data_IF_012115082035
#
_entry.id   IF_012115082035
#
_cell.length_a   1.000
_cell.length_b   1.000
_cell.length_c   1.000
_cell.angle_alpha   90.00
_cell.angle_beta   90.00
_cell.angle_gamma   90.00
#
_symmetry.space_group_name_H-M   'P 1'
#
loop_
_entity.id
_entity.type
_entity.pdbx_description
1 polymer ?
#
# COMPACT_ATOMS: atom_id res chain seq x y z
N UNK A 1 3.52 17.24 11.00
CA UNK A 1 2.26 16.33 12.00
C UNK A 1 3.07 14.74 11.52
N UNK A 2 4.04 14.61 10.28
CA UNK A 2 4.23 13.08 9.98
C UNK A 2 5.44 12.34 10.60
N UNK A 3 6.47 13.07 10.91
CA UNK A 3 7.41 12.90 12.20
C UNK A 3 6.94 12.68 13.51
N UNK A 4 5.88 13.28 14.05
CA UNK A 4 5.57 12.57 15.09
C UNK A 4 4.27 11.24 15.51
N UNK A 5 4.08 10.61 13.67
CA UNK A 5 3.25 9.86 13.62
C UNK A 5 4.45 8.57 13.41
N UNK A 6 5.83 9.13 13.16
CA UNK A 6 7.28 8.10 12.91
C UNK A 6 7.85 7.93 14.69
N UNK A 7 7.53 9.42 15.14
CA UNK A 7 7.96 8.81 16.60
C UNK A 7 7.30 8.00 17.49
N UNK A 8 5.86 7.89 17.03
CA UNK A 8 4.73 6.99 17.73
C UNK A 8 4.65 5.62 17.08
N UNK A 9 5.19 5.31 15.66
CA UNK A 9 5.84 4.15 15.60
C UNK A 9 6.72 3.63 16.39
N UNK A 10 7.74 4.28 16.04
CA UNK A 10 8.92 3.58 17.36
C UNK A 10 8.87 3.15 18.23
N UNK A 11 8.16 4.41 19.03
CA UNK A 11 7.97 4.01 20.01
C UNK A 11 7.36 3.08 20.53
N UNK A 12 5.90 2.67 19.78
CA UNK A 12 5.03 1.24 19.97
C UNK A 12 6.17 -0.34 19.33
N UNK A 13 6.90 0.14 18.29
CA UNK A 13 7.52 -1.08 17.93
C UNK A 13 8.46 -1.64 18.45
N UNK A 14 8.67 -0.56 19.12
CA UNK A 14 10.37 -1.11 20.69
C UNK A 14 9.52 -1.92 21.83
N UNK A 15 8.30 -1.68 22.13
CA UNK A 15 7.94 -2.33 23.03
C UNK A 15 6.95 -3.28 22.47
N UNK A 16 6.59 -3.90 21.48
CA UNK A 16 5.99 -4.07 20.63
C UNK A 16 6.06 -4.50 19.24
N UNK A 17 7.40 -5.52 18.84
CA UNK A 17 7.75 -5.37 17.06
C UNK A 17 6.54 -6.07 16.67
N UNK A 18 6.28 -5.30 15.10
CA UNK A 18 5.61 -5.77 14.24
C UNK A 18 6.07 -7.09 13.69
N UNK A 19 5.07 -8.10 13.59
CA UNK A 19 5.09 -9.54 12.77
C UNK A 19 5.88 -9.36 11.38
N UNK A 20 6.65 -9.98 10.82
CA UNK A 20 6.85 -9.86 8.86
C UNK A 20 5.62 -9.74 8.44
N UNK A 21 5.04 -8.97 7.74
CA UNK A 21 4.30 -8.85 6.66
C UNK A 21 4.79 -9.91 5.47
N UNK A 22 3.50 -11.04 5.80
CA UNK A 22 3.44 -12.09 4.58
C UNK A 22 3.12 -11.52 2.79
N UNK A 23 4.05 -11.97 2.42
CA UNK A 23 4.41 -11.48 0.59
C UNK A 23 3.58 -12.79 -0.18
N UNK A 24 3.26 -12.65 -1.02
CA UNK A 24 1.86 -11.81 -0.92
C UNK A 24 0.98 -11.70 0.09
N UNK A 25 0.02 -10.46 -0.15
CA UNK A 25 -0.50 -10.14 1.05
C UNK A 25 -1.66 -11.25 0.77
N UNK A 26 -1.99 -11.63 2.12
CA UNK A 26 -3.19 -12.52 1.31
C UNK A 26 -4.93 -11.88 1.42
N UNK A 27 -4.52 -10.71 2.69
CA UNK A 27 -6.16 -10.19 2.28
C UNK A 27 -5.62 -8.63 1.58
N UNK A 28 -7.24 -7.80 1.37
CA UNK A 28 -7.21 -6.61 0.81
C UNK A 28 -7.26 -5.81 2.19
N UNK A 29 -7.44 -5.96 3.30
CA UNK A 29 -7.76 -5.71 5.11
C UNK A 29 -6.34 -5.88 5.46
N UNK A 30 -6.13 -4.46 5.85
CA UNK A 30 -4.71 -4.90 6.65
C UNK A 30 -4.66 -4.98 8.12
N UNK A 31 -6.16 -5.24 8.62
CA UNK A 31 -6.57 -5.85 10.16
C UNK A 31 -6.26 -7.23 10.03
N UNK A 32 -6.29 -7.70 8.72
CA UNK A 32 -6.02 -9.68 8.70
C UNK A 32 -4.47 -9.76 8.52
N UNK A 33 -3.44 -8.72 7.95
CA UNK A 33 -2.42 -8.87 7.27
C UNK A 33 -1.21 -8.74 8.38
N UNK A 34 -1.84 -7.30 9.54
CA UNK A 34 -1.00 -6.99 10.75
C UNK A 34 -1.53 -7.02 12.09
N UNK A 35 -0.96 -7.06 13.11
CA UNK A 35 -1.30 -6.77 14.32
C UNK A 35 -2.40 -5.24 14.20
N UNK A 36 -3.44 -5.23 15.49
CA UNK A 36 -4.54 -4.36 15.24
C UNK A 36 -4.27 -2.93 15.34
N UNK A 37 -2.94 -2.96 16.09
CA UNK A 37 -2.85 -1.32 16.09
C UNK A 37 -1.81 -0.86 15.45
N UNK A 38 -1.24 -1.89 14.23
CA UNK A 38 -0.45 -1.06 13.35
C UNK A 38 -1.44 -1.28 11.77
N UNK A 39 -2.15 -2.09 11.87
CA UNK A 39 -3.46 -1.50 11.19
C UNK A 39 -4.38 -0.29 11.27
N UNK A 40 -4.80 0.35 12.62
CA UNK A 40 -5.25 1.16 12.85
C UNK A 40 -4.46 2.40 12.68
N UNK A 41 -2.87 2.39 13.09
CA UNK A 41 -1.80 3.53 12.85
C UNK A 41 -1.81 4.09 11.56
N UNK A 42 -2.00 2.58 10.16
CA UNK A 42 -2.25 3.46 8.76
C UNK A 42 -3.65 4.03 8.28
N UNK A 43 -4.61 3.99 9.43
CA UNK A 43 -5.90 3.90 9.04
C UNK A 43 -5.65 5.83 9.13
N UNK A 44 -5.31 6.06 7.96
CA UNK A 44 -5.35 7.67 7.76
C UNK A 44 -5.14 8.24 6.33
N UNK A 45 -5.35 9.78 6.02
CA UNK A 45 -5.60 9.97 5.21
C UNK A 45 -4.64 9.67 3.81
N UNK A 46 -4.51 9.44 2.51
CA UNK A 46 -3.82 9.22 1.49
C UNK A 46 -2.56 10.16 1.75
N UNK A 47 -3.05 11.20 1.60
CA UNK A 47 -2.00 12.44 1.55
C UNK A 47 -0.53 12.21 2.83
N UNK A 48 -1.23 11.85 4.06
CA UNK A 48 -0.42 11.28 5.57
C UNK A 48 0.40 10.10 4.88
N UNK A 49 -0.41 9.11 4.38
CA UNK A 49 0.43 8.14 4.18
C UNK A 49 1.55 7.94 3.31
N UNK A 50 1.64 8.92 2.46
CA UNK A 50 2.24 9.02 1.46
C UNK A 50 3.62 9.28 2.11
N UNK A 51 3.21 10.51 2.93
CA UNK A 51 4.61 11.33 3.47
C UNK A 51 4.79 10.49 4.45
N UNK A 52 4.20 9.24 5.21
CA UNK A 52 4.98 8.36 6.23
C UNK A 52 6.01 7.69 4.89
N UNK A 53 5.39 7.13 3.80
CA UNK A 53 6.56 5.99 3.16
C UNK A 53 7.85 6.77 2.78
N UNK A 54 7.86 8.46 2.46
CA UNK A 54 8.78 9.27 2.08
C UNK A 54 9.38 9.32 3.14
N UNK A 55 8.97 9.69 4.31
CA UNK A 55 9.83 9.75 5.84
C UNK A 55 10.37 8.16 6.11
N UNK A 56 9.27 6.96 5.92
CA UNK A 56 10.44 5.55 6.24
C UNK A 56 11.42 5.53 5.36
N UNK A 57 11.39 5.41 4.45
CA UNK A 57 12.49 5.33 2.83
C UNK A 57 13.62 6.41 3.52
N UNK A 58 13.35 7.88 3.60
CA UNK A 58 14.83 8.80 4.15
C UNK A 58 15.31 8.37 5.41
N UNK A 59 14.38 7.73 6.56
CA UNK A 59 14.88 7.64 7.95
C UNK A 59 15.43 6.08 7.62
N UNK A 60 15.56 5.34 6.86
CA UNK A 60 15.96 3.45 6.48
C UNK A 60 14.96 3.04 7.84
N UNK A 61 13.84 3.01 8.02
CA UNK A 61 12.33 2.57 8.78
C UNK A 61 12.26 1.08 7.84
N UNK A 62 12.96 0.32 7.83
CA UNK A 62 12.26 -0.58 6.86
C UNK A 62 10.86 -1.32 7.60
N UNK A 63 10.46 -1.80 8.85
CA UNK A 63 9.08 -1.94 9.32
C UNK A 63 8.18 -0.91 8.93
N UNK A 64 8.18 0.27 8.94
CA UNK A 64 7.18 1.06 8.82
C UNK A 64 7.01 1.49 7.45
N UNK A 65 8.03 1.15 6.23
CA UNK A 65 8.31 1.10 4.74
C UNK A 65 7.25 0.02 4.46
N UNK A 66 7.61 -1.14 5.08
CA UNK A 66 7.04 -2.45 4.59
C UNK A 66 5.34 -2.47 5.24
N UNK A 67 4.82 -2.00 6.05
CA UNK A 67 3.77 -1.80 6.71
C UNK A 67 2.90 -0.76 5.68
N UNK A 68 3.16 0.41 5.31
CA UNK A 68 3.20 1.64 4.84
C UNK A 68 2.78 1.05 3.04
N UNK A 69 3.98 0.23 2.56
CA UNK A 69 3.39 -0.20 1.20
C UNK A 69 2.88 -1.72 0.97
N UNK A 70 2.80 -2.09 1.91
CA UNK A 70 1.76 -2.94 2.20
C UNK A 70 -0.04 -2.42 2.16
N UNK A 71 0.32 -1.62 3.04
CA UNK A 71 -0.98 -0.39 3.04
C UNK A 71 -1.69 0.00 1.87
N UNK A 72 -0.66 0.28 0.92
CA UNK A 72 -1.28 0.94 -0.66
C UNK A 72 -1.56 -0.30 -1.61
N UNK A 73 -0.43 -1.67 -1.64
CA UNK A 73 -0.67 -2.30 -2.29
C UNK A 73 -2.28 -3.39 -1.57
N UNK A 74 -2.90 -3.37 -0.53
CA UNK A 74 -4.14 -3.83 -0.06
C UNK A 74 -5.25 -2.72 -0.82
N UNK A 75 -4.81 -1.68 -0.95
CA UNK A 75 -5.73 -0.41 -1.37
C UNK A 75 -5.86 -1.19 -3.27
N UNK A 76 -5.26 -1.55 -3.68
CA UNK A 76 -4.61 -2.49 -5.12
C UNK A 76 -5.41 -3.14 -5.36
N UNK A 77 -5.07 -4.10 -4.62
CA UNK A 77 -5.60 -5.27 -4.01
C UNK A 77 -6.94 -5.88 -4.53
N UNK A 78 -7.56 -6.74 -5.79
CA UNK A 78 -8.79 -6.83 -6.35
C UNK A 78 -9.39 -5.56 -7.36
N UNK A 79 -8.90 -4.87 -7.52
CA UNK A 79 -9.55 -3.23 -7.64
C UNK A 79 -9.12 -3.37 -9.54
N UNK A 80 -9.93 -3.10 -10.24
CA UNK A 80 -9.69 -3.05 -11.32
C UNK A 80 -8.48 -1.79 -11.86
N UNK A 81 -8.18 -1.66 -13.20
CA UNK A 81 -7.09 -0.75 -13.86
C UNK A 81 -7.76 0.67 -13.56
N UNK A 82 -8.78 0.62 -13.90
CA UNK A 82 -9.48 2.19 -14.21
C UNK A 82 -9.92 2.57 -12.64
N UNK A 83 -10.83 1.61 -11.61
CA UNK A 83 -10.90 1.88 -10.17
C UNK A 83 -9.28 2.20 -9.42
N UNK A 84 -8.23 1.79 -9.97
CA UNK A 84 -6.83 2.18 -9.40
C UNK A 84 -6.72 3.57 -9.85
N UNK A 85 -6.71 3.63 -11.13
CA UNK A 85 -6.10 5.49 -11.43
C UNK A 85 -6.98 6.13 -11.24
N UNK A 86 -8.83 6.04 -11.06
CA UNK A 86 -9.66 7.01 -10.28
C UNK A 86 -8.64 7.27 -8.88
N UNK A 87 -8.43 5.59 -8.04
CA UNK A 87 -7.92 5.88 -6.98
C UNK A 87 -6.82 6.45 -6.47
N UNK A 88 -6.43 6.92 -7.39
CA UNK A 88 -4.75 7.47 -7.30
C UNK A 88 -4.59 8.57 -8.15
N UNK A 89 -5.88 8.77 -8.63
CA UNK A 89 -5.71 10.31 -10.19
C UNK A 89 -4.64 10.44 -11.05
N UNK A 90 -4.10 9.06 -11.49
CA UNK A 90 -3.31 8.85 -12.59
C UNK A 90 -4.23 8.82 -14.05
N UNK A 91 -3.87 9.87 -14.98
CA UNK A 91 -4.31 10.13 -15.71
C UNK A 91 -4.38 8.69 -16.93
N UNK A 92 -5.11 8.23 -17.59
CA UNK A 92 -4.45 7.36 -18.51
C UNK A 92 -4.10 7.82 -19.78
N UNK A 93 -2.91 7.47 -19.97
CA UNK A 93 -2.04 8.29 -20.97
C UNK A 93 -1.45 6.96 -22.11
N UNK A 94 -2.40 6.26 -22.32
CA UNK A 94 -2.44 4.66 -23.44
C UNK A 94 -3.49 5.48 -23.93
N UNK A 95 -3.13 4.85 -25.63
CA UNK A 95 -3.91 5.17 -26.67
C UNK A 95 -5.07 4.32 -26.84
N UNK A 96 -6.15 4.11 -27.28
CA UNK A 96 -7.43 3.09 -27.16
C UNK A 96 -6.67 1.82 -28.07
N UNK A 97 -6.04 2.02 -28.92
CA UNK A 97 -5.13 0.75 -29.35
C UNK A 97 -4.08 0.51 -28.83
N UNK A 98 -3.00 0.86 -27.80
CA UNK A 98 -2.37 -0.34 -26.93
C UNK A 98 -3.10 -0.18 -25.81
N UNK A 99 -4.03 0.37 -25.61
CA UNK A 99 -4.82 -0.02 -24.12
C UNK A 99 -5.82 -1.43 -24.23
N UNK A 100 -6.10 -1.55 -25.70
CA UNK A 100 -6.47 -3.25 -26.33
C UNK A 100 -5.74 -3.94 -26.66
N UNK A 101 -3.96 -4.02 -26.82
CA UNK A 101 -3.43 -4.60 -26.75
C UNK A 101 -2.76 -5.16 -25.50
N UNK A 102 -2.88 -4.26 -24.91
CA UNK A 102 -2.35 -4.70 -23.38
C UNK A 102 -2.99 -5.19 -23.02
N UNK A 103 -4.70 -4.91 -22.75
CA UNK A 103 -5.79 -5.71 -22.54
C UNK A 103 -5.53 -7.33 -22.99
N UNK A 104 -5.27 -7.40 -24.23
CA UNK A 104 -5.27 -8.63 -24.83
C UNK A 104 -4.23 -9.33 -24.20
N UNK A 105 -3.06 -8.80 -24.37
CA UNK A 105 -2.14 -9.67 -23.74
C UNK A 105 -1.79 -10.03 -22.23
N UNK A 106 -2.51 -9.18 -21.17
CA UNK A 106 -2.83 -9.74 -20.14
C UNK A 106 -4.37 -10.47 -20.00
N UNK A 107 -5.19 -10.72 -20.83
CA UNK A 107 -5.88 -12.18 -21.14
C UNK A 107 -5.80 -13.73 -20.14
N UNK A 108 -4.28 -13.72 -20.01
CA UNK A 108 -3.93 -15.12 -19.54
C UNK A 108 -4.00 -14.90 -17.79
N UNK A 109 -3.90 -13.54 -17.28
CA UNK A 109 -4.41 -13.18 -16.04
C UNK A 109 -5.90 -13.49 -15.40
N UNK A 110 -7.23 -13.32 -16.44
CA UNK A 110 -8.15 -13.09 -16.53
C UNK A 110 -8.91 -14.65 -16.80
N UNK A 111 -8.03 -15.42 -17.29
CA UNK A 111 -8.49 -16.95 -17.81
C UNK A 111 -8.28 -17.89 -16.14
N UNK A 112 -9.45 -18.46 -15.72
CA UNK A 112 -9.18 -19.32 -13.96
C UNK A 112 -8.48 -20.39 -14.02
#
# INVERSE_FOLDING_TARGET
AVLKKVIEFCSHHKSEPMTEIEKPLKSAVMAEVVQKWYADFVNVEQVLLFELILAANYMDIKPLLDLTCATVASMIKGKTPEEIRKTFNIANDFSPEEEAQVREENKWCEEP
#
